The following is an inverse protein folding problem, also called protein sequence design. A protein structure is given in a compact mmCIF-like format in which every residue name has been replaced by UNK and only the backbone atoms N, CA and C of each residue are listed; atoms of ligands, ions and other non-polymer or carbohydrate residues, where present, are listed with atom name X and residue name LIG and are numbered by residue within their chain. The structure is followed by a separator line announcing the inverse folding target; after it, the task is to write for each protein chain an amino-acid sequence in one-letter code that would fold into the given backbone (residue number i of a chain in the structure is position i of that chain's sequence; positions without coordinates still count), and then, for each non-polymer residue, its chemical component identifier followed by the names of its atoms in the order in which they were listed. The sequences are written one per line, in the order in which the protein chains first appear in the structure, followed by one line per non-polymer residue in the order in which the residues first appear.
data_IF_978179640859
#
_entry.id   IF_978179640859
#
_cell.length_a   1.000
_cell.length_b   1.000
_cell.length_c   1.000
_cell.angle_alpha   90.00
_cell.angle_beta   90.00
_cell.angle_gamma   90.00
#
_symmetry.space_group_name_H-M   'P 1'
#
loop_
_entity.id
_entity.type
_entity.pdbx_description
1 polymer ?
#
# COMPACT_ATOMS: atom_id res chain seq x y z
N UNK A 1 -5.02 1.66 -1.78
CA UNK A 1 -4.41 2.00 -0.32
C UNK A 1 -4.24 3.17 -0.36
N UNK A 2 -4.79 3.77 1.17
CA UNK A 2 -4.57 4.79 1.05
C UNK A 2 -3.91 5.21 2.53
N UNK A 3 -2.95 6.22 2.42
CA UNK A 3 -1.96 6.49 3.78
C UNK A 3 -2.76 7.71 4.55
N UNK A 4 -3.04 7.99 5.46
CA UNK A 4 -3.60 9.09 6.16
C UNK A 4 -2.68 9.78 7.29
N UNK A 5 -2.66 11.08 7.16
CA UNK A 5 -1.37 11.69 7.45
C UNK A 5 -1.83 12.92 8.30
N UNK A 6 -1.84 12.60 10.17
CA UNK A 6 -2.41 13.89 10.89
C UNK A 6 -3.97 14.16 10.59
N UNK A 7 -4.48 12.33 11.15
CA UNK A 7 -5.75 12.83 10.73
C UNK A 7 -6.35 13.50 9.85
N UNK A 8 -6.46 13.31 8.79
CA UNK A 8 -7.11 14.44 7.12
C UNK A 8 -6.09 14.37 6.20
N UNK A 9 -4.56 13.97 5.55
CA UNK A 9 -4.00 14.17 4.82
C UNK A 9 -3.94 12.61 4.21
N UNK A 10 -4.84 12.59 3.27
CA UNK A 10 -4.81 11.37 2.32
C UNK A 10 -3.98 11.38 0.91
N UNK A 11 -3.27 10.42 1.03
CA UNK A 11 -2.35 9.89 0.13
C UNK A 11 -2.61 8.61 -0.21
N UNK A 12 -3.05 8.18 -2.05
CA UNK A 12 -3.46 7.15 -2.68
C UNK A 12 -2.37 6.94 -2.86
N UNK A 13 -2.13 5.39 -2.76
CA UNK A 13 -1.21 4.16 -3.47
C UNK A 13 -1.76 3.10 -4.15
N UNK A 14 -0.66 3.02 -4.93
CA UNK A 14 -1.34 1.60 -5.85
C UNK A 14 -0.31 0.28 -5.19
N UNK A 15 -0.82 -0.81 -5.52
CA UNK A 15 -0.52 -2.23 -5.18
C UNK A 15 0.24 -2.74 -5.84
N UNK A 16 1.72 -3.31 -5.93
CA UNK A 16 1.72 -4.21 -7.04
C UNK A 16 2.71 -5.65 -6.42
N UNK A 17 2.20 -6.51 -7.27
CA UNK A 17 2.88 -8.10 -6.96
C UNK A 17 4.30 -8.54 -7.60
N UNK A 18 4.99 -8.66 -6.92
CA UNK A 18 6.29 -8.95 -6.90
C UNK A 18 6.48 -10.44 -6.92
N UNK A 19 7.39 -10.58 -8.59
CA UNK A 19 7.42 -12.10 -8.90
C UNK A 19 8.95 -12.66 -8.91
N UNK A 20 9.88 -12.02 -7.89
CA UNK A 20 11.09 -11.66 -7.75
C UNK A 20 11.90 -11.12 -8.16
N UNK A 21 11.90 -9.81 -9.16
CA UNK A 21 13.07 -9.59 -9.99
C UNK A 21 12.43 -8.09 -11.00
N UNK A 22 11.03 -7.81 -11.20
CA UNK A 22 10.89 -6.74 -11.66
C UNK A 22 9.09 -6.38 -11.57
N UNK A 23 9.18 -5.19 -10.86
CA UNK A 23 7.58 -4.74 -10.96
C UNK A 23 6.69 -4.83 -12.40
N UNK A 24 6.21 -6.20 -12.41
CA UNK A 24 5.19 -6.24 -13.85
C UNK A 24 3.96 -4.79 -13.66
N UNK A 25 4.44 -4.12 -15.46
CA UNK A 25 3.58 -3.01 -15.33
C UNK A 25 2.21 -2.68 -14.42
N UNK A 26 1.89 -1.83 -13.93
CA UNK A 26 0.70 -1.61 -13.66
C UNK A 26 -0.74 -2.10 -14.14
N UNK A 27 -1.30 -2.87 -14.22
CA UNK A 27 -2.68 -3.02 -14.24
C UNK A 27 -3.38 -3.87 -13.15
N UNK A 28 -4.40 -3.41 -12.39
CA UNK A 28 -5.08 -3.84 -11.50
C UNK A 28 -5.15 -5.40 -11.20
N UNK A 29 -4.84 -6.04 -12.18
CA UNK A 29 -4.80 -7.37 -12.05
C UNK A 29 -3.65 -7.73 -10.91
N UNK A 30 -4.18 -8.34 -9.77
CA UNK A 30 -2.79 -8.77 -8.77
C UNK A 30 -3.39 -10.49 -9.66
N UNK A 31 -2.28 -10.91 -10.00
CA UNK A 31 -2.26 -12.33 -10.81
C UNK A 31 -1.33 -13.19 -9.63
N UNK A 32 -1.69 -13.07 -8.88
CA UNK A 32 -0.85 -14.57 -8.20
C UNK A 32 -1.53 -15.68 -8.78
N UNK A 33 -0.05 -16.58 -9.07
CA UNK A 33 -1.06 -17.41 -10.18
C UNK A 33 -1.28 -19.05 -8.53
N UNK A 34 -2.27 -20.09 -9.36
CA UNK A 34 -2.96 -20.61 -8.37
C UNK A 34 -1.86 -21.09 -7.97
N UNK A 35 -2.00 -21.94 -6.17
CA UNK A 35 -1.16 -22.46 -5.35
C UNK A 35 0.12 -21.56 -5.20
N UNK A 36 0.53 -20.38 -5.52
CA UNK A 36 1.76 -20.16 -5.20
C UNK A 36 1.71 -18.92 -4.07
N UNK A 37 2.62 -19.14 -3.00
CA UNK A 37 2.88 -17.70 -2.45
C UNK A 37 3.38 -16.28 -3.40
N UNK A 38 2.49 -15.23 -3.20
CA UNK A 38 3.50 -13.92 -4.19
C UNK A 38 3.20 -13.21 -3.14
N UNK A 39 4.05 -12.04 -3.51
CA UNK A 39 4.31 -10.71 -2.34
C UNK A 39 3.78 -9.53 -2.85
N UNK A 40 3.01 -8.77 -1.75
CA UNK A 40 2.15 -7.64 -2.46
C UNK A 40 2.95 -6.53 -1.93
N UNK A 41 3.07 -5.91 -2.59
CA UNK A 41 4.12 -4.38 -2.22
C UNK A 41 3.06 -3.28 -2.38
N UNK A 42 2.81 -2.25 -1.41
CA UNK A 42 1.85 -1.57 -1.18
C UNK A 42 2.59 -0.22 -1.48
N UNK A 43 2.79 0.21 -2.68
CA UNK A 43 3.56 1.83 -3.09
C UNK A 43 3.06 3.47 -2.68
N UNK A 44 3.29 4.45 -2.13
CA UNK A 44 2.13 5.56 -1.35
C UNK A 44 3.18 6.46 -1.89
N UNK A 45 2.94 7.21 -2.91
CA UNK A 45 3.71 8.65 -2.91
C UNK A 45 3.55 9.74 -2.24
N UNK A 46 4.52 10.12 -1.17
CA UNK A 46 4.08 10.95 -0.15
C UNK A 46 5.57 12.06 -0.04
N UNK A 47 4.50 13.08 0.84
CA UNK A 47 5.69 14.62 0.85
C UNK A 47 6.77 13.80 1.82
N UNK A 48 8.29 14.75 1.63
CA UNK A 48 8.91 14.18 2.99
C UNK A 48 8.30 14.36 4.58
N UNK A 49 7.90 14.93 4.51
CA UNK A 49 7.08 15.30 5.95
C UNK A 49 6.16 14.66 6.44
N UNK A 50 5.68 13.61 5.60
CA UNK A 50 5.00 12.21 6.12
C UNK A 50 5.89 11.28 6.60
N UNK A 51 6.99 11.14 6.29
CA UNK A 51 8.39 10.33 6.28
C UNK A 51 8.76 11.14 8.01
N UNK A 52 9.10 11.67 8.39
CA UNK A 52 9.77 12.52 9.20
C UNK A 52 9.07 13.25 10.49
N UNK A 53 7.53 13.47 9.99
CA UNK A 53 7.01 14.34 10.99
C UNK A 53 6.79 12.94 12.05
N UNK A 54 6.29 13.50 13.41
CA UNK A 54 6.04 12.89 14.29
C UNK A 54 4.50 12.49 14.43
N UNK A 55 3.45 13.41 13.44
CA UNK A 55 2.07 13.57 13.76
C UNK A 55 1.73 11.78 13.27
N UNK A 56 0.04 11.59 13.61
CA UNK A 56 -0.40 10.08 13.39
C UNK A 56 -0.31 9.89 12.38
N UNK A 57 0.00 8.60 11.80
CA UNK A 57 0.02 7.98 10.00
C UNK A 57 -0.43 6.58 10.47
N UNK A 58 -1.72 6.40 9.76
CA UNK A 58 -2.37 5.15 9.31
C UNK A 58 -2.75 4.85 7.61
N UNK A 59 -2.61 3.50 7.67
CA UNK A 59 -2.32 2.68 5.83
C UNK A 59 -3.42 2.25 6.09
N UNK A 60 -4.74 2.46 5.52
CA UNK A 60 -5.77 1.56 4.93
C UNK A 60 -5.70 0.83 3.44
N UNK A 61 -6.12 -0.65 3.47
CA UNK A 61 -5.99 -1.44 2.76
C UNK A 61 -7.15 -2.27 2.32
N UNK A 62 -7.46 -2.46 1.22
CA UNK A 62 -8.80 -3.37 1.00
C UNK A 62 -8.62 -4.62 0.30
N UNK A 63 -8.69 -5.93 1.14
CA UNK A 63 -8.50 -7.22 0.86
C UNK A 63 -9.40 -7.82 0.85
N UNK A 64 -9.81 -8.77 -0.14
CA UNK A 64 -11.09 -9.52 -0.54
C UNK A 64 -12.35 -8.74 0.54
N UNK A 65 -12.51 -7.38 -0.07
CA UNK A 65 -14.03 -6.52 0.34
C UNK A 65 -13.34 -6.48 1.70
N UNK A 66 -12.60 -6.46 2.87
CA UNK A 66 -11.79 -6.17 3.93
C UNK A 66 -11.21 -5.46 3.83
N UNK A 67 -11.59 -4.03 4.62
CA UNK A 67 -10.54 -3.27 4.64
C UNK A 67 -9.74 -3.22 6.49
N UNK A 68 -9.05 -2.83 6.16
CA UNK A 68 -7.53 -3.22 7.06
C UNK A 68 -7.05 -1.58 7.23
N UNK A 69 -6.63 -1.64 8.20
CA UNK A 69 -5.85 -0.28 9.14
C UNK A 69 -4.52 -1.29 9.74
N UNK A 70 -3.64 -0.32 9.39
CA UNK A 70 -2.42 -0.36 9.91
C UNK A 70 -1.79 0.72 10.83
N UNK A 71 -1.80 0.97 11.74
CA UNK A 71 -0.79 2.21 12.65
C UNK A 71 0.31 1.92 11.92
N UNK A 72 1.13 3.01 11.42
CA UNK A 72 2.34 3.36 11.45
C UNK A 72 3.17 3.51 12.49
N UNK A 73 2.45 4.83 13.22
CA UNK A 73 3.00 5.68 14.45
C UNK A 73 1.52 6.61 14.81
#
# INVERSE_FOLDING_TARGET
MVANYNDGYEYKGFSAVDTGNSFDWISSYIICEPLNTCNYDGIIECPKVVKTGKEPLFITFTLAGKTYRYDVR
#
